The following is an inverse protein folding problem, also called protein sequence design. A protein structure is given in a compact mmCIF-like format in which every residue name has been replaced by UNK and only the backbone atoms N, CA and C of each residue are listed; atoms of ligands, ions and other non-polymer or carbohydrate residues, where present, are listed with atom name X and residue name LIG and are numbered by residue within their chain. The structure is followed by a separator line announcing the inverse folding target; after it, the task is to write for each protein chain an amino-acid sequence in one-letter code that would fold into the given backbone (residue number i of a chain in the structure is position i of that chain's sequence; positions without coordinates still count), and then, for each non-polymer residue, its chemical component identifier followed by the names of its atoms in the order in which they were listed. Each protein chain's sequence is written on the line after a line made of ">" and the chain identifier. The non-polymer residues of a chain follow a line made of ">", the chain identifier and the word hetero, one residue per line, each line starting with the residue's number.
data_IF_553434007763
#
_entry.id   IF_553434007763
#
_cell.length_a   1.000
_cell.length_b   1.000
_cell.length_c   1.000
_cell.angle_alpha   90.00
_cell.angle_beta   90.00
_cell.angle_gamma   90.00
#
_symmetry.space_group_name_H-M   'P 1'
#
loop_
_entity.id
_entity.type
_entity.pdbx_description
1 polymer ?
#
# COMPACT_ATOMS: atom_id res chain seq x y z
N UNK A 1 -8.08 0.06 -1.03
CA UNK A 1 -7.79 -0.35 0.09
C UNK A 1 -9.03 -0.93 1.22
N UNK A 2 -9.29 -2.49 1.35
CA UNK A 2 -9.71 -3.11 2.26
C UNK A 2 -8.32 -3.67 3.44
N UNK A 3 -9.35 -3.55 4.55
CA UNK A 3 -8.47 -3.93 6.08
C UNK A 3 -8.99 -5.24 6.36
N UNK A 4 -7.97 -6.32 6.52
CA UNK A 4 -8.47 -7.37 7.46
C UNK A 4 -7.89 -7.47 9.19
N UNK A 5 -8.97 -7.69 9.82
CA UNK A 5 -8.38 -7.30 11.48
C UNK A 5 -9.54 -9.18 11.58
N UNK A 6 -8.49 -9.22 12.22
CA UNK A 6 -8.57 -10.61 13.63
C UNK A 6 -7.63 -10.48 14.84
N UNK A 7 -8.60 -9.55 15.83
CA UNK A 7 -8.40 -9.14 17.03
C UNK A 7 -7.43 -7.96 16.98
N UNK A 8 -6.11 -8.17 17.46
CA UNK A 8 -5.42 -6.76 17.66
C UNK A 8 -4.07 -6.96 16.25
N UNK A 9 -4.47 -7.91 15.26
CA UNK A 9 -3.66 -8.04 14.13
C UNK A 9 -4.48 -8.00 13.24
N UNK A 10 -4.41 -7.11 11.88
CA UNK A 10 -4.48 -7.10 10.53
C UNK A 10 -3.50 -7.09 9.40
N UNK A 11 -3.97 -7.22 8.41
CA UNK A 11 -3.48 -7.10 7.16
C UNK A 11 -3.94 -6.08 5.79
N UNK A 12 -3.11 -4.97 5.32
CA UNK A 12 -4.30 -4.15 4.38
C UNK A 12 -4.02 -4.99 3.06
N UNK A 13 -4.69 -4.92 1.93
CA UNK A 13 -4.84 -5.56 1.02
C UNK A 13 -5.14 -4.54 -0.27
N UNK A 14 -4.23 -3.95 -1.07
CA UNK A 14 -4.29 -2.76 -2.02
C UNK A 14 -4.25 -1.28 -1.20
N UNK A 15 -3.53 -0.57 -2.25
CA UNK A 15 -3.35 0.64 -1.42
C UNK A 15 -3.51 1.70 -3.04
N UNK A 16 -4.86 1.48 -3.70
CA UNK A 16 -4.71 2.55 -4.54
C UNK A 16 -4.92 3.56 -4.90
N UNK A 17 -4.79 4.77 -5.86
CA UNK A 17 -5.54 5.80 -5.65
C UNK A 17 -6.64 5.71 -6.67
N UNK A 18 -7.28 6.95 -6.66
CA UNK A 18 -8.96 7.52 -7.56
C UNK A 18 -8.46 8.40 -8.40
N UNK A 19 -9.11 8.17 -9.68
CA UNK A 19 -8.52 9.71 -10.56
C UNK A 19 -9.70 10.63 -10.56
N UNK A 20 -9.15 12.17 -10.21
CA UNK A 20 -10.22 13.12 -9.53
C UNK A 20 -11.56 13.08 -10.88
N UNK A 21 -12.89 13.52 -10.67
CA UNK A 21 -14.12 13.77 -11.30
C UNK A 21 -13.10 14.89 -11.95
N UNK A 22 -14.07 15.40 -12.94
CA UNK A 22 -13.67 16.71 -13.48
C UNK A 22 -14.32 17.64 -13.21
N UNK A 23 -14.49 18.19 -12.12
CA UNK A 23 -14.81 19.43 -10.98
C UNK A 23 -14.11 19.46 -10.21
N UNK A 24 -12.87 18.36 -9.62
CA UNK A 24 -11.58 18.57 -8.76
C UNK A 24 -10.92 19.66 -9.29
N UNK A 25 -11.18 20.89 -9.58
CA UNK A 25 -9.60 21.53 -10.12
C UNK A 25 -8.51 21.47 -9.45
N UNK A 26 -7.17 21.28 -10.42
CA UNK A 26 -5.85 21.28 -10.00
C UNK A 26 -5.91 20.02 -9.09
N UNK A 27 -6.57 18.86 -8.36
CA UNK A 27 -6.65 17.42 -8.29
C UNK A 27 -5.63 16.98 -8.68
N UNK A 28 -4.53 16.18 -8.66
CA UNK A 28 -3.70 15.00 -9.24
C UNK A 28 -4.17 14.04 -9.59
N UNK A 29 -4.55 13.48 -7.71
CA UNK A 29 -5.00 11.88 -7.83
C UNK A 29 -5.03 12.21 -6.11
N UNK A 30 -6.58 10.90 -6.12
CA UNK A 30 -6.98 10.94 -4.68
C UNK A 30 -6.56 9.41 -4.26
N UNK A 31 -6.03 9.59 -2.80
CA UNK A 31 -5.54 8.66 -1.68
C UNK A 31 -7.11 8.39 -0.54
N UNK A 32 -6.48 7.02 -0.36
CA UNK A 32 -7.48 6.58 0.91
C UNK A 32 -7.64 7.23 2.01
N UNK A 33 -8.34 7.50 3.12
CA UNK A 33 -7.89 7.77 4.07
C UNK A 33 -7.64 6.91 5.41
N UNK A 34 -6.90 6.48 5.98
CA UNK A 34 -6.17 5.55 7.11
C UNK A 34 -5.87 5.71 8.06
N UNK A 35 -6.76 7.23 8.48
CA UNK A 35 -6.79 7.57 9.84
C UNK A 35 -7.57 6.70 10.97
N UNK A 36 -8.03 5.69 10.41
CA UNK A 36 -8.97 4.69 11.23
C UNK A 36 -7.67 3.83 11.63
N UNK A 37 -6.30 3.33 10.85
CA UNK A 37 -5.09 2.54 10.96
C UNK A 37 -4.38 3.36 12.21
N UNK A 38 -3.82 4.68 11.86
CA UNK A 38 -2.93 5.50 11.97
C UNK A 38 -3.29 5.80 13.81
N UNK A 39 -4.94 5.79 13.95
CA UNK A 39 -5.58 6.10 15.47
C UNK A 39 -5.39 4.83 16.31
N UNK A 40 -5.69 3.73 15.35
CA UNK A 40 -5.68 2.35 16.10
C UNK A 40 -4.32 2.10 17.08
N UNK A 41 -3.52 2.20 17.94
CA UNK A 41 -2.66 2.14 18.80
C UNK A 41 -2.10 0.57 19.01
N UNK A 42 -3.12 0.18 19.37
CA UNK A 42 -3.30 -1.35 19.55
C UNK A 42 -3.27 -2.68 18.52
N UNK A 43 -3.55 -1.96 17.14
CA UNK A 43 -3.74 -2.97 16.32
C UNK A 43 -2.16 -3.06 15.31
N UNK A 44 -1.91 -4.30 14.88
CA UNK A 44 -0.34 -4.45 14.68
C UNK A 44 -0.91 -4.73 13.26
N UNK A 45 -0.26 -4.10 12.09
CA UNK A 45 -0.34 -4.36 11.06
C UNK A 45 0.52 -5.59 10.67
N UNK A 46 0.42 -6.50 9.66
CA UNK A 46 1.33 -7.56 9.51
C UNK A 46 2.46 -7.25 8.50
N UNK A 47 1.71 -7.01 7.10
CA UNK A 47 1.64 -6.14 6.04
C UNK A 47 1.03 -5.67 4.75
N UNK A 48 1.32 -5.14 4.27
CA UNK A 48 0.43 -4.62 2.87
C UNK A 48 0.69 -5.46 1.66
N UNK A 49 -0.19 -6.41 0.82
CA UNK A 49 -0.66 -7.26 0.44
C UNK A 49 -0.90 -6.78 -1.17
N UNK A 50 -0.49 -6.76 -2.20
CA UNK A 50 -0.57 -6.35 -3.64
C UNK A 50 -1.56 -6.97 -4.59
N UNK A 51 -2.34 -7.35 -5.13
CA UNK A 51 -3.02 -7.95 -5.53
C UNK A 51 -2.29 -8.10 -7.53
N UNK A 52 -2.50 -7.15 -7.78
CA UNK A 52 -1.88 -6.52 -8.97
C UNK A 52 -0.82 -5.02 -9.14
N UNK A 53 -0.48 -5.02 -10.12
CA UNK A 53 0.00 -3.45 -10.54
C UNK A 53 -0.25 -2.29 -11.38
N UNK A 54 -1.94 -2.14 -11.41
CA UNK A 54 -3.05 -1.09 -11.60
C UNK A 54 -3.07 -0.06 -10.56
N UNK A 55 -2.97 1.23 -11.05
CA UNK A 55 -2.25 2.21 -10.27
C UNK A 55 -3.49 2.77 -9.32
N UNK A 56 -5.01 2.04 -9.27
CA UNK A 56 -5.79 2.13 -8.53
C UNK A 56 -5.83 1.22 -7.27
N UNK A 57 -4.95 0.24 -7.99
CA UNK A 57 -4.26 -0.97 -6.45
C UNK A 57 -2.78 -0.45 -6.15
N UNK A 58 -1.90 0.02 -6.67
CA UNK A 58 -0.75 0.12 -6.22
C UNK A 58 -0.16 1.73 -5.75
N UNK A 59 -1.25 2.51 -6.55
CA UNK A 59 -0.71 4.24 -6.63
C UNK A 59 -0.78 5.03 -5.38
N UNK A 60 -1.10 4.46 -4.44
CA UNK A 60 -0.93 4.96 -2.96
C UNK A 60 -0.20 4.72 -2.06
N UNK A 61 1.06 3.38 -2.64
CA UNK A 61 1.56 3.36 -2.10
C UNK A 61 2.74 3.42 -1.11
N UNK A 62 3.37 4.82 -1.55
CA UNK A 62 3.90 5.58 -1.39
C UNK A 62 3.51 6.39 -0.13
N UNK A 63 2.32 6.79 0.45
CA UNK A 63 1.72 7.45 1.40
C UNK A 63 1.82 6.74 2.49
N UNK A 64 0.90 5.37 2.38
CA UNK A 64 0.76 4.73 3.26
C UNK A 64 1.60 4.06 4.18
N UNK A 65 2.89 3.63 2.83
CA UNK A 65 4.24 3.18 3.75
C UNK A 65 4.95 4.48 4.43
N UNK A 66 4.23 5.97 4.24
CA UNK A 66 5.16 6.67 5.25
C UNK A 66 4.38 6.86 6.18
N UNK A 67 3.41 6.49 6.70
CA UNK A 67 2.85 6.22 7.85
C UNK A 67 2.90 5.12 8.26
N UNK A 68 3.31 4.22 7.70
CA UNK A 68 3.71 2.69 8.08
C UNK A 68 4.77 2.35 7.81
N UNK A 69 5.74 2.94 7.95
CA UNK A 69 7.55 2.62 7.86
C UNK A 69 7.81 1.36 8.42
N UNK A 70 7.41 1.00 8.98
CA UNK A 70 8.33 -0.51 9.32
C UNK A 70 7.48 -1.72 9.08
N UNK A 71 5.90 -1.81 8.17
CA UNK A 71 5.12 -2.84 7.61
C UNK A 71 5.55 -3.39 6.16
N UNK A 72 6.22 -4.81 6.03
CA UNK A 72 6.62 -5.11 5.02
C UNK A 72 5.66 -4.87 3.70
N UNK A 73 6.01 -5.18 2.51
CA UNK A 73 5.46 -5.33 1.30
C UNK A 73 5.18 -6.45 0.51
N UNK A 74 4.36 -6.82 0.43
CA UNK A 74 3.90 -8.23 -0.75
C UNK A 74 3.66 -7.91 -1.80
N UNK A 75 3.79 -8.40 -2.72
CA UNK A 75 3.85 -8.25 -4.28
C UNK A 75 4.27 -9.26 -5.19
N UNK A 76 3.85 -9.79 -6.32
CA UNK A 76 3.97 -10.11 -7.41
C UNK A 76 5.19 -9.75 -7.91
N UNK A 77 6.32 -10.28 -8.36
CA UNK A 77 7.59 -9.34 -9.11
C UNK A 77 7.23 -8.21 -10.19
N UNK A 78 5.93 -8.57 -11.29
CA UNK A 78 5.72 -7.06 -11.75
C UNK A 78 5.23 -6.02 -10.80
N UNK A 79 4.25 -6.34 -10.34
CA UNK A 79 3.69 -5.42 -8.95
C UNK A 79 4.69 -4.73 -7.82
N UNK A 80 5.48 -5.83 -7.85
CA UNK A 80 6.85 -4.88 -6.95
C UNK A 80 7.60 -4.07 -7.70
N UNK A 81 8.10 -4.38 -8.77
CA UNK A 81 8.53 -3.64 -9.43
C UNK A 81 8.01 -2.49 -9.43
N UNK A 82 6.67 -2.08 -10.21
CA UNK A 82 6.02 -0.90 -10.30
C UNK A 82 6.15 -0.26 -8.81
N UNK A 83 5.80 -0.77 -7.67
CA UNK A 83 6.03 -0.29 -6.23
C UNK A 83 7.24 0.40 -6.12
N UNK A 84 8.48 -0.27 -6.64
CA UNK A 84 9.43 0.06 -5.96
C UNK A 84 10.14 1.13 -6.73
N UNK A 85 9.53 1.58 -8.27
CA UNK A 85 9.85 2.76 -8.83
C UNK A 85 8.60 3.82 -7.66
N UNK A 86 7.89 3.88 -7.56
CA UNK A 86 7.20 5.31 -6.84
C UNK A 86 7.75 5.14 -5.55
N UNK A 87 8.42 3.92 -5.21
CA UNK A 87 8.95 3.83 -3.33
C UNK A 87 10.49 4.60 -3.71
N UNK A 88 11.03 4.61 -4.96
CA UNK A 88 12.49 5.01 -4.78
C UNK A 88 12.20 6.48 -5.10
N UNK A 89 11.28 7.02 -5.92
CA UNK A 89 10.74 8.30 -6.58
C UNK A 89 10.58 9.12 -4.55
N UNK A 90 9.63 8.70 -3.35
CA UNK A 90 9.92 9.04 -2.61
C UNK A 90 10.99 8.92 -1.29
N UNK A 91 12.09 7.94 -1.94
CA UNK A 91 13.20 7.59 -1.01
C UNK A 91 13.17 6.38 0.02
N UNK A 92 12.16 5.54 -0.51
CA UNK A 92 11.73 4.78 0.45
C UNK A 92 11.88 3.64 0.69
N UNK A 93 12.58 3.21 -0.80
CA UNK A 93 12.71 1.97 -0.79
C UNK A 93 13.99 1.49 -0.37
N UNK A 94 14.75 1.86 -0.13
CA UNK A 94 15.93 1.26 0.89
C UNK A 94 15.78 1.34 1.99
N UNK A 95 14.32 1.84 3.03
CA UNK A 95 13.64 1.95 4.31
C UNK A 95 12.77 0.77 4.12
N UNK A 96 11.95 0.39 2.74
CA UNK A 96 10.70 -0.26 3.14
C UNK A 96 11.07 -1.93 2.59
N UNK A 97 10.86 -2.88 3.47
CA UNK A 97 10.87 -4.72 2.78
C UNK A 97 10.40 -4.94 1.63
N UNK A 98 10.62 -5.29 0.70
CA UNK A 98 9.67 -5.77 0.43
C UNK A 98 10.06 -6.98 -0.02
N UNK A 99 8.66 -7.76 -0.23
CA UNK A 99 8.96 -9.77 -0.17
C UNK A 99 7.80 -9.88 -1.17
N UNK A 100 8.53 -10.41 -2.82
CA UNK A 100 8.15 -10.68 -3.37
C UNK A 100 7.98 -12.52 -3.46
N UNK A 101 6.27 -12.74 -4.19
CA UNK A 101 6.18 -14.19 -4.13
C UNK A 101 5.64 -14.37 -5.39
N UNK A 102 5.14 -15.58 -6.36
CA UNK A 102 4.20 -16.26 -6.99
C UNK A 102 3.23 -16.53 -6.85
N UNK A 103 2.31 -16.05 -7.58
CA UNK A 103 0.83 -16.98 -7.62
C UNK A 103 0.64 -18.47 -7.29
N UNK A 104 0.01 -18.49 -6.40
CA UNK A 104 -0.17 -19.92 -5.83
C UNK A 104 0.90 -20.11 -4.73
N UNK A 105 1.63 -19.25 -4.40
CA UNK A 105 2.24 -19.70 -3.10
C UNK A 105 1.52 -19.33 -1.57
N UNK A 106 1.65 -20.01 -0.68
CA UNK A 106 1.27 -19.92 0.64
C UNK A 106 2.14 -18.73 1.49
N UNK A 107 1.60 -17.21 1.46
CA UNK A 107 2.17 -16.35 2.69
C UNK A 107 1.66 -16.38 4.09
#
# INVERSE_FOLDING_TARGET
>A
MTVFELGNDAFILDTGIMFPANDMLGIDYIIPDFKYLTERKDLKIHGILYTHGHEDHVGAAQHVVQAFPKVPIWATPLTAGLINVKLAEAQLDKTTTMNVFQAGDIL
#
